data_IF_624526356518
#
_entry.id   IF_624526356518
#
_cell.length_a   1.000
_cell.length_b   1.000
_cell.length_c   1.000
_cell.angle_alpha   90.00
_cell.angle_beta   90.00
_cell.angle_gamma   90.00
#
_symmetry.space_group_name_H-M   'P 1'
#
loop_
_entity.id
_entity.type
_entity.pdbx_description
1 polymer ?
#
# COMPACT_ATOMS: atom_id res chain seq x y z
N UNK A 1 8.63 14.22 27.39
CA UNK A 1 7.30 15.33 26.97
C UNK A 1 6.50 15.04 25.52
N UNK A 2 5.51 14.87 25.42
CA UNK A 2 4.06 14.15 24.70
C UNK A 2 4.43 15.99 23.86
N UNK A 3 4.67 16.34 22.35
CA UNK A 3 4.80 17.26 21.69
C UNK A 3 3.24 17.61 21.34
N UNK A 4 2.88 18.27 21.70
CA UNK A 4 1.47 18.18 20.83
C UNK A 4 1.49 18.52 19.46
N UNK A 5 0.69 17.34 18.85
CA UNK A 5 0.73 17.50 17.16
C UNK A 5 -0.01 19.67 16.56
N UNK A 6 1.22 19.94 15.74
CA UNK A 6 0.25 20.88 14.88
C UNK A 6 -0.80 21.10 14.13
N UNK A 7 -1.79 22.04 14.53
CA UNK A 7 -2.75 22.24 13.79
C UNK A 7 -2.62 22.71 12.54
N UNK A 8 -2.77 22.16 11.30
CA UNK A 8 -2.34 22.63 9.63
C UNK A 8 -3.40 23.57 9.19
N UNK A 9 -2.72 24.84 9.51
CA UNK A 9 -3.57 25.87 8.73
C UNK A 9 -4.52 25.35 7.34
N UNK A 10 -3.65 24.32 6.77
CA UNK A 10 -4.16 24.35 4.81
C UNK A 10 -4.79 22.85 4.98
N UNK A 11 -5.58 22.64 4.33
CA UNK A 11 -6.37 21.12 3.79
C UNK A 11 -5.01 20.18 3.35
N UNK A 12 -4.82 18.96 3.81
CA UNK A 12 -2.92 18.37 2.67
C UNK A 12 -3.88 17.92 1.31
N UNK A 13 -2.75 17.61 0.71
CA UNK A 13 -2.71 17.69 -0.55
C UNK A 13 -2.46 16.20 -1.03
N UNK A 14 -3.33 15.79 -1.70
CA UNK A 14 -2.71 14.19 -2.27
C UNK A 14 -2.52 14.39 -4.03
N UNK A 15 -1.20 14.23 -3.68
CA UNK A 15 -0.13 13.74 -5.26
C UNK A 15 -0.24 12.34 -5.92
N UNK A 16 -0.97 12.15 -6.98
CA UNK A 16 -1.45 10.85 -7.52
C UNK A 16 -0.84 11.13 -9.39
N UNK A 17 -0.49 10.01 -9.83
CA UNK A 17 -0.36 10.00 -11.53
C UNK A 17 -1.59 10.48 -11.91
N UNK A 18 -1.31 11.26 -13.10
CA UNK A 18 -2.42 11.49 -13.85
C UNK A 18 -3.07 10.11 -14.68
N UNK A 19 -2.62 8.90 -14.49
CA UNK A 19 -2.80 8.09 -15.01
C UNK A 19 -3.75 7.09 -13.98
N UNK A 20 -5.33 7.12 -14.39
CA UNK A 20 -6.11 5.87 -13.31
C UNK A 20 -7.78 6.60 -12.73
N UNK A 21 -8.13 6.10 -11.90
CA UNK A 21 -9.65 6.86 -11.59
C UNK A 21 -8.89 7.51 -9.89
N UNK A 22 -8.90 8.64 -9.94
CA UNK A 22 -8.72 9.65 -8.96
C UNK A 22 -9.11 9.18 -7.61
N UNK A 23 -8.15 9.09 -6.56
CA UNK A 23 -8.65 8.63 -5.27
C UNK A 23 -9.04 9.67 -4.56
N UNK A 24 -10.04 9.87 -4.51
CA UNK A 24 -10.71 10.77 -3.27
C UNK A 24 -10.94 10.32 -1.83
N UNK A 25 -9.98 11.13 -0.97
CA UNK A 25 -10.01 11.02 0.58
C UNK A 25 -10.88 12.06 1.20
N UNK A 26 -11.68 11.64 2.34
CA UNK A 26 -12.58 12.65 2.88
C UNK A 26 -11.74 12.88 4.01
N UNK A 27 -11.12 13.32 4.51
CA UNK A 27 -10.54 13.91 5.46
C UNK A 27 -11.35 13.43 6.91
N UNK A 28 -12.67 13.73 6.92
CA UNK A 28 -13.15 13.86 8.33
C UNK A 28 -14.16 12.57 8.59
N UNK A 29 -13.22 11.47 8.58
CA UNK A 29 -13.21 10.15 9.02
C UNK A 29 -13.80 10.10 10.19
N UNK A 30 -13.57 10.48 11.34
CA UNK A 30 -14.09 10.20 12.57
C UNK A 30 -15.28 10.49 12.78
N UNK A 31 -15.93 11.43 12.02
CA UNK A 31 -17.22 11.15 12.52
C UNK A 31 -18.26 10.60 11.66
N UNK A 32 -18.11 9.61 11.49
CA UNK A 32 -18.96 8.28 10.82
C UNK A 32 -19.31 7.69 11.85
N UNK A 33 -20.19 8.10 12.32
CA UNK A 33 -20.94 6.83 14.01
C UNK A 33 -21.22 5.72 13.31
N UNK A 34 -20.71 4.92 13.72
CA UNK A 34 -21.50 3.40 13.72
C UNK A 34 -22.80 3.39 13.91
N UNK A 35 -23.86 3.75 12.70
CA UNK A 35 -25.11 3.98 12.56
C UNK A 35 -26.09 2.85 12.55
N UNK A 36 -25.99 2.51 13.79
CA UNK A 36 -27.27 1.20 14.03
C UNK A 36 -28.51 1.60 13.26
N UNK A 37 -29.20 0.78 12.60
CA UNK A 37 -30.29 0.84 11.77
C UNK A 37 -31.63 0.54 12.45
N UNK A 38 -31.98 1.16 13.99
CA UNK A 38 -32.88 0.60 14.49
C UNK A 38 -33.30 2.65 15.19
N UNK A 39 -32.96 3.58 14.72
CA UNK A 39 -34.15 4.66 15.33
C UNK A 39 -34.59 5.27 14.44
N UNK A 40 -35.65 6.30 14.23
CA UNK A 40 -36.36 7.08 13.11
C UNK A 40 -35.75 8.09 13.06
N UNK A 41 -35.78 8.25 11.69
CA UNK A 41 -35.21 9.88 11.30
C UNK A 41 -35.88 11.17 11.71
N UNK A 42 -35.77 11.79 12.86
CA UNK A 42 -35.95 13.00 13.12
C UNK A 42 -34.95 13.84 13.11
N UNK A 43 -36.27 14.82 12.37
CA UNK A 43 -34.68 15.91 11.78
C UNK A 43 -33.60 17.06 12.11
N UNK A 44 -32.85 16.57 11.75
CA UNK A 44 -32.08 17.89 12.00
C UNK A 44 -31.29 17.47 11.44
N UNK A 45 -30.93 18.41 9.92
CA UNK A 45 -29.03 17.80 9.14
C UNK A 45 -27.84 18.66 9.88
N UNK A 46 -27.52 17.48 10.01
CA UNK A 46 -25.85 17.50 10.81
C UNK A 46 -25.30 18.28 9.11
N UNK A 47 -25.31 19.50 8.88
CA UNK A 47 -24.08 19.74 7.60
C UNK A 47 -22.96 18.97 8.18
N UNK A 48 -22.54 17.93 7.52
CA UNK A 48 -21.17 17.39 7.45
C UNK A 48 -20.51 17.98 6.53
N UNK A 49 -19.57 19.10 6.65
CA UNK A 49 -19.16 19.61 5.47
C UNK A 49 -17.67 18.92 5.30
N UNK A 50 -17.77 17.70 4.24
CA UNK A 50 -16.99 16.67 4.11
C UNK A 50 -15.70 17.69 3.35
N UNK A 51 -14.93 17.78 4.10
CA UNK A 51 -13.46 18.19 3.56
C UNK A 51 -12.57 17.55 3.05
N UNK A 52 -12.37 17.64 1.47
CA UNK A 52 -11.78 16.91 0.39
C UNK A 52 -10.06 17.19 0.70
N UNK A 53 -9.04 16.46 0.52
CA UNK A 53 -8.33 17.05 0.09
C UNK A 53 -7.97 17.42 -1.43
N UNK A 54 -7.00 18.06 -1.67
CA UNK A 54 -6.70 18.82 -2.91
C UNK A 54 -5.54 17.71 -3.82
N UNK A 55 -6.19 17.38 -5.16
CA UNK A 55 -5.72 16.56 -6.09
C UNK A 55 -4.85 17.18 -6.46
N UNK A 56 -3.84 16.74 -6.68
CA UNK A 56 -2.40 17.32 -7.66
C UNK A 56 -1.64 15.86 -8.48
N UNK A 57 -0.98 17.05 -9.73
CA UNK A 57 -0.12 15.83 -10.08
C UNK A 57 1.22 15.40 -9.48
N UNK A 58 1.43 14.06 -9.56
CA UNK A 58 2.73 13.42 -9.15
C UNK A 58 4.03 14.39 -9.58
N UNK A 59 3.64 14.76 -10.87
CA UNK A 59 5.11 14.96 -11.48
C UNK A 59 5.11 16.76 -10.75
N UNK A 60 4.40 17.24 -10.64
CA UNK A 60 4.50 18.80 -9.74
C UNK A 60 5.50 18.43 -7.97
N UNK A 61 5.67 17.29 -7.92
CA UNK A 61 6.23 17.11 -6.26
C UNK A 61 7.31 16.52 -6.54
N UNK A 62 8.05 15.65 -7.82
CA UNK A 62 9.27 15.13 -7.70
C UNK A 62 10.32 16.15 -8.40
N UNK A 63 11.10 16.51 -7.60
CA UNK A 63 12.42 17.34 -7.84
C UNK A 63 13.37 16.33 -8.96
N UNK A 64 13.82 17.01 -9.56
CA UNK A 64 14.94 17.24 -10.76
C UNK A 64 15.99 16.46 -10.08
N UNK A 65 16.48 15.47 -9.96
CA UNK A 65 17.91 14.49 -9.64
C UNK A 65 17.70 13.18 -9.83
N UNK A 66 19.15 13.38 -9.68
CA UNK A 66 19.63 11.72 -10.22
C UNK A 66 19.73 10.74 -9.39
N UNK A 67 18.84 9.85 -10.21
CA UNK A 67 19.27 8.40 -9.66
C UNK A 67 20.05 8.01 -8.72
N UNK A 68 20.21 7.74 -7.44
CA UNK A 68 21.39 6.83 -7.13
C UNK A 68 21.92 5.70 -7.19
N UNK A 69 22.43 5.53 -7.79
CA UNK A 69 22.74 4.39 -8.35
C UNK A 69 23.19 2.74 -7.75
N UNK A 70 23.73 3.12 -6.19
CA UNK A 70 24.19 2.97 -5.32
C UNK A 70 22.57 2.02 -4.92
N UNK A 71 21.97 2.64 -3.89
CA UNK A 71 20.68 2.48 -3.69
C UNK A 71 19.81 1.58 -4.87
N UNK A 72 19.79 1.69 -5.83
CA UNK A 72 19.19 1.62 -7.02
C UNK A 72 19.24 -0.43 -7.01
N UNK A 73 21.12 -0.45 -7.26
CA UNK A 73 21.46 -2.11 -7.23
C UNK A 73 21.19 -2.20 -5.60
N UNK A 74 21.30 -1.99 -4.57
CA UNK A 74 21.50 -2.36 -3.05
C UNK A 74 19.08 -3.14 -3.33
N UNK A 75 18.51 -2.26 -4.04
CA UNK A 75 16.96 -2.79 -3.62
C UNK A 75 16.76 -3.61 -5.13
N UNK A 76 17.71 -4.02 -6.41
CA UNK A 76 17.59 -4.97 -7.33
C UNK A 76 18.19 -6.31 -6.36
N UNK A 77 19.27 -5.83 -5.77
CA UNK A 77 20.13 -7.48 -5.29
C UNK A 77 19.10 -7.79 -3.70
N UNK A 78 18.27 -7.01 -3.37
CA UNK A 78 17.32 -7.50 -2.00
C UNK A 78 16.32 -8.03 -2.64
N UNK A 79 15.33 -7.76 -3.94
CA UNK A 79 14.65 -7.85 -4.63
C UNK A 79 14.63 -9.19 -4.94
N UNK A 80 15.86 -9.46 -5.42
CA UNK A 80 16.48 -11.12 -5.67
C UNK A 80 16.52 -12.18 -4.83
N UNK A 81 17.20 -11.56 -3.89
CA UNK A 81 17.67 -12.40 -2.95
C UNK A 81 16.10 -12.38 -1.82
N UNK A 82 15.19 -11.86 -1.78
CA UNK A 82 14.05 -12.22 -1.29
C UNK A 82 12.73 -13.02 -1.90
N UNK A 83 13.29 -13.79 -2.38
CA UNK A 83 12.61 -14.73 -2.94
C UNK A 83 11.40 -15.76 -1.43
N UNK A 84 10.94 -14.65 -1.38
CA UNK A 84 9.81 -14.97 0.20
C UNK A 84 9.25 -16.42 -0.55
N UNK A 85 9.66 -17.09 0.47
CA UNK A 85 8.66 -18.56 0.56
C UNK A 85 7.41 -18.53 -0.41
N UNK A 86 7.20 -18.79 -1.41
CA UNK A 86 6.35 -19.15 -2.22
C UNK A 86 5.36 -19.67 -1.51
N UNK A 87 4.30 -19.33 -0.67
CA UNK A 87 3.28 -20.58 -0.05
C UNK A 87 2.57 -20.92 -0.86
N UNK A 88 2.38 -22.80 -0.98
CA UNK A 88 2.10 -23.20 -1.42
C UNK A 88 0.48 -22.66 -2.15
N UNK A 89 0.32 -22.73 -3.31
CA UNK A 89 -1.22 -22.23 -3.80
C UNK A 89 -2.03 -23.01 -3.65
N UNK A 90 -3.03 -22.80 -3.23
CA UNK A 90 -4.21 -23.52 -3.94
C UNK A 90 -5.30 -22.71 -4.56
N UNK A 91 -5.15 -24.05 -5.80
CA UNK A 91 -5.54 -23.03 -6.93
C UNK A 91 -7.34 -23.13 -6.86
N UNK A 92 -8.08 -23.48 -6.00
CA UNK A 92 -9.42 -23.61 -5.83
C UNK A 92 -9.89 -22.61 -5.58
N UNK A 93 -9.08 -21.73 -4.67
CA UNK A 93 -9.35 -20.52 -3.93
C UNK A 93 -9.67 -19.31 -4.75
N UNK A 94 -8.84 -19.41 -6.14
CA UNK A 94 -8.73 -17.82 -7.00
C UNK A 94 -9.93 -17.13 -8.10
N UNK A 95 -10.84 -18.11 -8.35
CA UNK A 95 -11.81 -17.69 -8.84
C UNK A 95 -13.23 -16.50 -8.14
N UNK A 96 -13.73 -15.82 -9.02
CA UNK A 96 -14.44 -14.65 -8.55
C UNK A 96 -14.97 -13.73 -9.14
N UNK A 97 -15.30 -12.26 -8.30
CA UNK A 97 -15.65 -10.91 -9.12
C UNK A 97 -14.30 -9.88 -9.02
N UNK A 98 -12.96 -10.65 -9.37
CA UNK A 98 -11.87 -9.97 -9.71
C UNK A 98 -11.67 -10.17 -11.09
N UNK A 99 -10.08 -9.37 -11.67
CA UNK A 99 -10.04 -8.76 -12.83
C UNK A 99 -9.79 -10.07 -13.86
N UNK A 100 -10.35 -10.27 -15.47
CA UNK A 100 -10.54 -10.98 -16.05
C UNK A 100 -9.01 -11.30 -16.13
N UNK A 101 -8.55 -12.48 -16.33
CA UNK A 101 -7.33 -13.11 -16.81
C UNK A 101 -7.45 -14.07 -17.51
N UNK A 102 -6.17 -14.69 -18.59
CA UNK A 102 -6.33 -15.69 -19.03
C UNK A 102 -5.50 -16.73 -18.50
N UNK A 103 -6.08 -17.89 -18.06
CA UNK A 103 -5.60 -19.05 -17.18
C UNK A 103 -5.96 -20.20 -18.24
N UNK A 104 -4.92 -21.22 -18.15
CA UNK A 104 -5.35 -22.91 -18.09
C UNK A 104 -6.61 -23.37 -18.51
N UNK A 105 -6.85 -23.81 -18.98
CA UNK A 105 -8.86 -24.52 -18.64
C UNK A 105 -8.16 -25.72 -17.43
N UNK A 106 -9.23 -25.63 -16.64
CA UNK A 106 -9.74 -26.61 -15.55
C UNK A 106 -10.76 -27.47 -15.56
N UNK A 107 -11.73 -27.38 -16.13
CA UNK A 107 -12.99 -28.06 -16.15
C UNK A 107 -14.01 -27.37 -15.87
N UNK A 108 -13.89 -26.08 -15.72
CA UNK A 108 -15.22 -25.07 -15.18
C UNK A 108 -15.44 -23.71 -16.12
N UNK A 109 -14.74 -23.64 -16.96
CA UNK A 109 -15.03 -22.03 -17.40
C UNK A 109 -15.09 -22.28 -18.88
N UNK A 110 -16.04 -21.43 -19.22
CA UNK A 110 -16.70 -21.31 -20.70
C UNK A 110 -16.60 -20.39 -21.29
N UNK A 111 -15.61 -19.11 -20.86
CA UNK A 111 -14.97 -18.15 -22.09
C UNK A 111 -14.03 -18.69 -22.11
N UNK A 112 -13.33 -19.00 -23.70
CA UNK A 112 -11.92 -19.33 -24.12
C UNK A 112 -11.27 -18.05 -24.45
N UNK A 113 -10.28 -17.99 -23.91
CA UNK A 113 -9.10 -16.85 -24.74
C UNK A 113 -8.80 -17.68 -26.02
N UNK A 114 -9.40 -17.11 -27.09
CA UNK A 114 -8.76 -18.02 -28.71
C UNK A 114 -7.46 -17.36 -28.80
N UNK A 115 -7.26 -15.66 -28.79
CA UNK A 115 -6.08 -15.28 -28.98
C UNK A 115 -4.91 -16.32 -28.50
N UNK A 116 -4.92 -16.55 -26.89
CA UNK A 116 -3.97 -17.28 -26.21
C UNK A 116 -3.86 -18.49 -26.30
N UNK A 117 -5.05 -19.06 -26.41
CA UNK A 117 -4.85 -20.57 -26.78
C UNK A 117 -4.06 -21.03 -28.24
N UNK A 118 -4.61 -20.03 -29.41
CA UNK A 118 -4.03 -20.32 -30.21
C UNK A 118 -2.23 -20.06 -30.69
N UNK A 119 -1.87 -18.99 -29.91
CA UNK A 119 -0.50 -19.32 -29.71
C UNK A 119 0.19 -20.25 -28.57
N UNK A 120 -0.92 -21.14 -27.64
CA UNK A 120 -0.10 -21.90 -26.82
C UNK A 120 0.42 -23.46 -27.97
N UNK A 121 -0.85 -23.50 -29.16
CA UNK A 121 -1.46 -24.33 -30.12
C UNK A 121 -0.30 -24.29 -31.52
N UNK A 122 0.33 -23.32 -31.40
CA UNK A 122 1.23 -23.15 -32.41
C UNK A 122 2.63 -23.94 -31.93
N UNK A 123 2.96 -23.81 -30.78
CA UNK A 123 3.73 -24.46 -30.11
C UNK A 123 3.80 -25.68 -29.78
N UNK A 124 2.58 -26.14 -29.65
CA UNK A 124 1.71 -27.74 -29.23
C UNK A 124 0.82 -28.22 -29.98
N UNK A 125 1.13 -28.84 -31.45
CA UNK A 125 -0.14 -28.89 -32.43
C UNK A 125 -0.93 -30.17 -31.63
N UNK A 126 -0.74 -30.72 -30.84
CA UNK A 126 -1.56 -31.80 -29.22
C UNK A 126 -1.40 -31.51 -28.62
N UNK A 127 -3.04 -30.84 -28.48
CA UNK A 127 -3.10 -30.13 -27.15
C UNK A 127 -3.50 -31.28 -25.60
N UNK A 128 -3.27 -31.24 -24.84
CA UNK A 128 -4.16 -31.12 -23.76
C UNK A 128 -4.93 -30.48 -23.17
N UNK A 129 -5.71 -31.01 -22.08
CA UNK A 129 -6.94 -29.69 -21.85
C UNK A 129 -6.43 -28.51 -21.32
N UNK A 130 -5.35 -28.54 -20.50
CA UNK A 130 -4.60 -27.30 -20.22
C UNK A 130 -4.10 -26.53 -21.11
N UNK A 131 -3.88 -26.80 -22.36
CA UNK A 131 -3.03 -25.91 -23.57
C UNK A 131 -4.35 -25.27 -24.02
N UNK A 132 -5.96 -25.42 -23.63
CA UNK A 132 -6.48 -24.61 -23.74
C UNK A 132 -6.39 -23.42 -23.29
N UNK A 133 -6.67 -22.15 -23.39
CA UNK A 133 -6.81 -20.67 -22.14
C UNK A 133 -8.29 -20.21 -22.30
N UNK A 134 -8.95 -20.29 -21.36
CA UNK A 134 -9.91 -19.38 -21.02
C UNK A 134 -9.88 -18.45 -20.15
N UNK A 135 -10.53 -17.20 -20.27
CA UNK A 135 -10.97 -15.86 -19.45
C UNK A 135 -11.44 -16.18 -18.14
N UNK A 136 -10.88 -16.61 -17.06
CA UNK A 136 -11.60 -16.11 -15.39
C UNK A 136 -11.63 -14.77 -14.93
N UNK A 137 -12.35 -14.63 -14.08
CA UNK A 137 -12.51 -13.88 -13.31
C UNK A 137 -11.38 -14.00 -11.59
N UNK A 138 -10.18 -13.69 -11.74
CA UNK A 138 -9.58 -13.86 -10.56
C UNK A 138 -8.92 -12.89 -9.22
N UNK A 139 -10.13 -13.28 -8.57
CA UNK A 139 -9.57 -12.65 -7.38
C UNK A 139 -8.00 -12.32 -7.06
N UNK A 140 -7.54 -11.17 -7.19
CA UNK A 140 -6.18 -11.66 -6.14
C UNK A 140 -6.28 -11.64 -5.04
N UNK A 141 -5.47 -12.12 -4.47
CA UNK A 141 -5.39 -13.26 -2.60
C UNK A 141 -4.97 -12.37 -2.14
N UNK A 142 -4.18 -11.10 -2.19
CA UNK A 142 -3.78 -10.16 -1.22
C UNK A 142 -3.70 -8.74 -1.77
N UNK A 143 -3.90 -7.89 -0.81
CA UNK A 143 -3.46 -6.65 -1.72
C UNK A 143 -3.19 -5.86 -0.33
N UNK A 144 -1.99 -5.17 -0.99
CA UNK A 144 -0.99 -4.81 0.20
C UNK A 144 -0.55 -3.09 0.12
N UNK A 145 -1.04 -2.39 0.75
CA UNK A 145 -0.37 -0.36 0.24
C UNK A 145 0.38 -0.67 1.89
N UNK A 146 1.77 -0.21 0.85
CA UNK A 146 2.73 0.44 1.68
C UNK A 146 2.53 1.85 2.09
N UNK A 147 3.07 2.50 3.43
CA UNK A 147 3.09 3.56 3.77
C UNK A 147 4.45 4.13 4.12
N UNK A 148 4.94 4.91 3.53
CA UNK A 148 6.51 5.11 3.75
C UNK A 148 6.50 7.12 4.32
N UNK A 149 7.21 6.81 5.51
CA UNK A 149 7.39 7.81 6.04
C UNK A 149 8.80 9.19 5.33
N UNK A 150 8.34 10.05 4.69
CA UNK A 150 9.76 10.69 3.97
C UNK A 150 9.53 12.56 4.77
N UNK A 151 9.30 12.43 5.80
CA UNK A 151 9.00 13.92 6.68
C UNK A 151 10.18 14.30 7.15
N UNK A 152 11.29 13.40 7.20
CA UNK A 152 12.40 13.53 7.62
C UNK A 152 13.45 13.35 6.84
N UNK A 153 15.03 13.86 6.70
CA UNK A 153 15.50 13.74 5.57
C UNK A 153 15.87 12.16 5.35
N UNK A 154 15.47 12.08 3.93
CA UNK A 154 15.80 10.19 3.54
C UNK A 154 17.30 10.44 3.30
N UNK A 155 18.50 10.21 4.44
CA UNK A 155 19.64 9.82 4.08
C UNK A 155 20.12 8.80 4.99
N UNK A 156 21.19 8.10 3.95
CA UNK A 156 21.22 6.56 5.02
C UNK A 156 21.14 5.44 5.09
N UNK A 157 20.36 4.75 6.42
CA UNK A 157 20.03 3.57 6.50
C UNK A 157 18.04 3.73 6.30
N UNK A 158 17.86 4.75 6.48
CA UNK A 158 16.50 5.16 6.31
C UNK A 158 15.74 4.84 4.79
N UNK A 159 17.10 5.34 3.59
CA UNK A 159 16.95 5.01 2.56
C UNK A 159 17.19 3.93 2.18
N UNK A 160 18.01 2.52 2.54
CA UNK A 160 18.07 1.32 2.63
C UNK A 160 17.08 0.84 3.21
N UNK A 161 16.49 0.98 4.71
CA UNK A 161 15.33 0.45 4.89
C UNK A 161 14.12 0.31 3.66
N UNK A 162 13.71 1.86 3.29
CA UNK A 162 12.54 1.64 2.42
C UNK A 162 12.78 1.06 1.31
N UNK A 163 14.21 1.38 0.55
CA UNK A 163 14.49 0.59 -0.54
C UNK A 163 14.60 -0.83 -0.52
N UNK A 164 14.75 -1.52 1.20
CA UNK A 164 14.76 -2.99 1.09
C UNK A 164 13.42 -3.40 1.04
N UNK A 165 12.07 -2.55 1.89
CA UNK A 165 10.48 -2.89 2.09
C UNK A 165 10.46 -2.73 0.70
N UNK A 166 10.78 -1.80 -0.26
CA UNK A 166 10.01 -1.68 -1.62
C UNK A 166 10.60 -3.19 -2.74
N UNK A 167 10.98 -3.18 -2.09
CA UNK A 167 11.84 -4.57 -2.97
C UNK A 167 11.36 -5.51 -2.52
N UNK A 168 11.11 -5.85 -1.09
CA UNK A 168 10.42 -7.12 -0.73
C UNK A 168 9.27 -7.32 -0.94
N UNK A 169 8.55 -6.29 -0.98
CA UNK A 169 6.96 -6.34 -1.22
C UNK A 169 6.51 -6.54 -2.72
N UNK A 170 7.04 -5.73 -3.49
CA UNK A 170 7.39 -5.90 -4.88
C UNK A 170 7.61 -7.46 -5.30
N UNK A 171 8.48 -8.03 -4.90
CA UNK A 171 8.81 -9.23 -5.11
C UNK A 171 7.90 -10.23 -4.05
N UNK A 172 7.49 -10.02 -3.15
CA UNK A 172 6.53 -10.89 -2.74
C UNK A 172 5.04 -11.07 -3.22
N UNK A 173 4.70 -9.70 -3.78
CA UNK A 173 3.17 -9.47 -4.82
C UNK A 173 3.20 -9.56 -6.02
N UNK A 174 4.27 -10.20 -6.62
CA UNK A 174 4.40 -9.85 -7.89
C UNK A 174 3.30 -10.73 -8.88
N UNK A 175 2.23 -11.11 -7.87
CA UNK A 175 1.05 -11.73 -8.63
C UNK A 175 -0.04 -11.33 -7.79
N UNK A 176 -0.06 -9.84 -7.26
CA UNK A 176 -0.95 -9.39 -6.28
C UNK A 176 -0.57 -7.99 -6.57
N UNK A 177 -1.43 -7.58 -5.78
CA UNK A 177 -1.85 -5.94 -5.77
C UNK A 177 -0.67 -5.15 -4.90
N UNK A 178 0.13 -4.35 -4.80
CA UNK A 178 0.49 -3.30 -4.18
C UNK A 178 0.64 -1.97 -4.38
N UNK A 179 0.04 -1.34 -3.38
CA UNK A 179 0.55 0.13 -3.49
C UNK A 179 1.45 1.11 -2.68
N UNK A 180 1.96 1.85 -2.91
CA UNK A 180 2.74 2.61 -2.63
C UNK A 180 2.68 4.23 -2.29
N UNK A 181 2.54 4.54 -0.90
CA UNK A 181 1.92 6.04 -0.67
C UNK A 181 3.49 6.23 0.60
N UNK A 182 3.79 7.73 0.04
CA UNK A 182 4.85 8.48 0.63
C UNK A 182 4.22 9.34 1.33
N UNK A 183 4.41 10.22 2.25
CA UNK A 183 3.73 10.80 3.18
C UNK A 183 4.60 11.92 4.16
N UNK A 184 3.92 13.17 4.68
CA UNK A 184 4.65 14.20 5.44
C UNK A 184 3.48 14.78 6.03
N UNK A 185 3.50 15.93 5.96
CA UNK A 185 2.18 16.53 6.14
C UNK A 185 1.15 16.67 4.95
N UNK A 186 1.48 15.91 3.63
CA UNK A 186 0.23 15.77 2.50
C UNK A 186 1.12 14.13 2.23
N UNK A 187 0.33 13.86 1.16
CA UNK A 187 0.53 12.41 1.11
C UNK A 187 0.82 12.19 -0.76
N UNK A 188 1.72 11.78 -0.96
CA UNK A 188 1.84 10.81 -2.56
C UNK A 188 1.53 9.53 -2.62
N UNK A 189 0.62 9.18 -4.00
CA UNK A 189 0.46 8.00 -4.37
C UNK A 189 1.44 7.74 -5.65
N UNK A 190 2.24 6.79 -5.14
CA UNK A 190 3.37 6.49 -6.12
C UNK A 190 3.31 5.65 -7.07
N UNK A 191 2.01 4.79 -6.83
CA UNK A 191 1.19 3.47 -7.52
C UNK A 191 0.52 3.15 -6.86
N UNK A 192 -1.10 2.71 -7.64
CA UNK A 192 -2.34 2.70 -7.16
C UNK A 192 -2.15 1.08 -7.61
N UNK A 193 -3.19 0.63 -6.18
CA UNK A 193 -3.56 -0.90 -6.35
C UNK A 193 -3.62 -1.48 -7.61
N UNK A 194 -4.33 -0.96 -8.96
CA UNK A 194 -4.65 -0.87 -10.07
C UNK A 194 -3.65 -0.75 -11.14
N UNK A 195 -2.38 -0.47 -10.68
CA UNK A 195 -1.07 -0.25 -11.73
C UNK A 195 0.01 -1.59 -10.83
N UNK A 196 0.71 -2.12 -12.62
CA UNK A 196 1.82 -2.70 -11.76
C UNK A 196 2.90 -1.55 -12.57
N UNK A 197 3.96 -0.95 -11.41
CA UNK A 197 5.26 -0.50 -11.16
C UNK A 197 6.22 -0.81 -11.11
N UNK A 198 7.06 -1.51 -11.99
CA UNK A 198 9.15 -1.78 -11.22
C UNK A 198 9.50 -1.36 -10.30
N UNK A 199 9.44 -1.95 -9.04
CA UNK A 199 10.28 -1.91 -7.72
C UNK A 199 11.34 -0.79 -7.98
N UNK A 200 12.25 -0.56 -9.40
CA UNK A 200 13.46 0.18 -9.41
C UNK A 200 12.69 2.12 -9.61
N UNK A 201 11.44 1.63 -10.36
CA UNK A 201 11.12 3.39 -10.25
C UNK A 201 10.21 3.70 -9.51
N UNK A 202 9.34 2.97 -8.68
CA UNK A 202 9.22 3.60 -7.29
C UNK A 202 9.72 3.75 -6.68
N UNK A 203 10.78 3.33 -6.17
CA UNK A 203 12.06 3.36 -5.27
C UNK A 203 12.61 5.17 -6.13
N UNK A 204 13.03 5.32 -7.47
CA UNK A 204 13.99 6.74 -8.11
C UNK A 204 12.08 7.48 -8.00
N UNK A 205 11.53 7.64 -8.08
CA UNK A 205 9.48 8.23 -7.68
C UNK A 205 10.03 8.27 -5.83
N UNK A 206 10.08 7.41 -5.05
CA UNK A 206 9.98 8.15 -3.29
C UNK A 206 11.55 8.50 -3.26
N UNK A 207 12.61 8.70 -3.51
CA UNK A 207 13.80 8.96 -3.31
C UNK A 207 13.87 10.97 -3.92
N UNK A 208 12.76 11.09 -4.97
CA UNK A 208 12.84 12.40 -5.28
C UNK A 208 11.93 13.38 -4.95
N UNK A 209 11.24 12.61 -3.81
CA UNK A 209 10.26 13.44 -2.99
C UNK A 209 10.59 14.25 -2.33
N UNK A 210 10.60 15.69 -2.02
CA UNK A 210 11.23 16.60 -0.47
C UNK A 210 10.77 15.85 0.61
N UNK A 211 11.91 16.24 1.37
CA UNK A 211 11.49 15.66 2.94
C UNK A 211 11.15 17.42 3.32
N UNK A 212 10.12 17.53 4.17
CA UNK A 212 9.01 18.49 4.78
C UNK A 212 8.84 18.09 5.91
N UNK A 213 9.78 18.71 6.84
CA UNK A 213 10.12 18.14 8.41
C UNK A 213 7.88 17.97 9.13
N UNK A 214 7.12 17.91 8.76
CA UNK A 214 6.46 17.28 9.06
C UNK A 214 5.30 15.69 8.74
N UNK A 215 4.80 15.44 9.88
CA UNK A 215 4.65 13.85 9.96
C UNK A 215 3.02 13.65 10.06
N UNK A 216 2.27 13.85 8.90
CA UNK A 216 0.75 13.65 9.43
C UNK A 216 0.74 12.31 9.16
N UNK A 217 0.71 10.99 10.38
CA UNK A 217 0.18 9.60 9.78
C UNK A 217 -1.06 9.69 9.93
N UNK A 218 -2.20 10.46 10.10
CA UNK A 218 -3.32 10.50 10.30
C UNK A 218 -3.75 10.58 8.50
N UNK A 219 -3.51 11.35 8.07
CA UNK A 219 -3.73 11.43 6.72
C UNK A 219 -3.12 10.56 5.58
N UNK A 220 -1.92 10.16 5.76
CA UNK A 220 -1.59 8.88 5.42
C UNK A 220 -1.99 7.76 5.50
N UNK A 221 -3.05 7.70 6.71
CA UNK A 221 -3.64 6.23 7.00
C UNK A 221 -5.37 6.23 6.51
N UNK A 222 -5.53 7.62 6.26
CA UNK A 222 -6.51 7.89 5.47
C UNK A 222 -6.56 7.67 4.06
N UNK A 223 -5.75 8.18 3.23
CA UNK A 223 -5.33 7.90 1.84
C UNK A 223 -5.29 6.35 1.58
N UNK A 224 -4.67 5.76 2.50
CA UNK A 224 -4.06 4.15 2.54
C UNK A 224 -5.49 3.26 2.76
N UNK A 225 -5.96 3.52 3.61
CA UNK A 225 -6.90 3.10 4.09
C UNK A 225 -8.47 3.43 2.27
N UNK A 226 -8.57 4.43 2.07
CA UNK A 226 -8.98 4.79 1.16
C UNK A 226 -8.46 3.68 -0.41
N UNK A 227 -7.51 3.78 -0.77
CA UNK A 227 -7.13 2.87 -1.60
C UNK A 227 -7.42 1.45 -1.44
N UNK A 228 -7.04 0.80 -0.36
CA UNK A 228 -7.74 -0.50 0.24
C UNK A 228 -9.65 -0.51 -0.16
N UNK A 229 -9.60 0.03 0.05
CA UNK A 229 -11.04 0.07 0.20
C UNK A 229 -11.55 0.36 -1.41
N UNK A 230 -10.82 0.28 -2.67
CA UNK A 230 -10.85 -0.02 -3.92
C UNK A 230 -10.77 -1.52 -4.05
N UNK A 231 -9.63 -2.05 -3.45
CA UNK A 231 -9.39 -3.56 -3.58
C UNK A 231 -10.66 -4.55 -3.44
N UNK A 232 -11.16 -5.23 -4.34
CA UNK A 232 -11.50 -6.61 -4.14
C UNK A 232 -11.03 -8.22 -3.62
N UNK A 233 -9.84 -7.67 -3.19
CA UNK A 233 -9.12 -8.61 -2.87
C UNK A 233 -9.24 -9.51 -1.53
N UNK A 234 -9.33 -10.76 -1.61
CA UNK A 234 -9.78 -11.43 -0.19
C UNK A 234 -8.88 -10.74 1.23
N UNK A 235 -7.45 -11.34 1.33
CA UNK A 235 -6.68 -10.51 1.89
C UNK A 235 -6.26 -8.83 1.78
N UNK A 236 -6.90 -8.14 2.76
CA UNK A 236 -6.05 -6.72 2.63
C UNK A 236 -5.13 -6.05 3.63
N UNK A 237 -4.54 -5.60 3.70
CA UNK A 237 -3.36 -5.54 4.44
C UNK A 237 -2.80 -3.68 3.87
N UNK A 238 -2.39 -3.17 5.21
CA UNK A 238 -1.47 -2.01 5.00
C UNK A 238 -0.57 -2.49 5.98
N UNK A 239 0.69 -1.79 5.43
CA UNK A 239 2.51 -1.89 6.06
C UNK A 239 2.95 -0.25 6.19
N UNK A 240 2.93 0.19 7.53
CA UNK A 240 3.56 1.40 7.63
C UNK A 240 5.36 1.45 8.55
N UNK A 241 5.68 1.76 7.33
CA UNK A 241 7.10 2.37 7.55
C UNK A 241 7.86 3.82 8.00
N UNK A 242 7.16 3.95 9.08
CA UNK A 242 7.71 5.37 10.63
C UNK A 242 8.53 4.86 11.38
N UNK A 243 9.51 6.50 11.90
CA UNK A 243 9.71 6.33 13.24
C UNK A 243 8.17 6.35 14.60
N UNK A 244 7.29 6.47 13.84
CA UNK A 244 6.10 7.17 14.71
C UNK A 244 6.37 8.29 14.83
N UNK A 245 6.29 9.34 15.06
CA UNK A 245 6.91 10.96 15.58
C UNK A 245 6.19 11.66 14.69
N UNK A 246 4.48 11.15 15.00
CA UNK A 246 3.13 11.67 14.63
C UNK A 246 3.23 13.38 14.99
N UNK A 247 3.32 14.67 14.71
CA UNK A 247 3.83 16.05 15.30
C UNK A 247 2.27 16.79 14.31
N UNK A 248 1.48 16.58 13.19
CA UNK A 248 0.96 17.19 12.50
C UNK A 248 -0.51 16.63 12.31
N UNK A 249 -1.76 17.27 12.31
CA UNK A 249 -3.05 16.37 12.50
C UNK A 249 -3.35 16.23 13.11
N UNK A 250 -4.96 15.20 12.87
CA UNK A 250 -5.40 14.57 13.98
C UNK A 250 -4.80 13.27 14.67
N UNK A 251 -5.68 12.70 15.65
CA UNK A 251 -5.01 11.47 16.06
C UNK A 251 -5.10 10.26 15.25
N UNK A 252 -3.74 9.50 14.84
CA UNK A 252 -3.96 8.67 13.70
C UNK A 252 -4.80 6.97 14.31
N UNK A 253 -4.82 6.85 15.24
CA UNK A 253 -5.68 5.88 15.86
C UNK A 253 -7.26 6.01 15.59
N UNK A 254 -7.49 6.88 15.29
CA UNK A 254 -8.99 6.85 14.91
C UNK A 254 -9.19 6.98 13.44
N UNK A 255 -8.68 6.30 12.39
CA UNK A 255 -8.02 6.08 10.96
C UNK A 255 -7.46 4.25 11.34
N UNK A 256 -6.77 4.05 12.34
CA UNK A 256 -5.67 2.68 12.26
C UNK A 256 -7.25 1.69 12.61
N UNK A 257 -7.97 2.01 13.61
CA UNK A 257 -9.67 1.02 13.96
C UNK A 257 -10.38 0.70 12.56
N UNK A 258 -9.95 1.33 11.30
CA UNK A 258 -10.80 0.83 10.36
C UNK A 258 -10.40 -0.24 9.18
N UNK A 259 -9.10 -0.23 9.58
CA UNK A 259 -8.29 -1.52 8.88
C UNK A 259 -8.75 -2.75 8.99
N UNK A 260 -9.03 -3.64 7.97
CA UNK A 260 -9.17 -5.12 8.37
C UNK A 260 -7.48 -5.91 8.79
N UNK A 261 -6.47 -4.70 8.61
CA UNK A 261 -4.84 -5.53 8.88
C UNK A 261 -3.98 -4.32 8.29
N UNK A 262 -3.17 -3.75 9.54
CA UNK A 262 -2.70 -2.72 9.53
C UNK A 262 -1.18 -3.38 10.67
N UNK A 263 -0.18 -3.49 9.68
CA UNK A 263 0.76 -3.30 10.51
C UNK A 263 1.90 -2.81 10.20
N UNK A 264 3.44 -2.90 11.43
CA UNK A 264 4.06 -0.83 11.60
C UNK A 264 4.92 -1.83 12.16
N UNK A 265 5.42 -1.32 10.98
CA UNK A 265 7.37 -0.99 11.07
C UNK A 265 7.78 -0.09 11.45
N UNK A 266 8.23 0.15 12.73
CA UNK A 266 9.14 1.16 13.26
C UNK A 266 10.43 1.07 13.16
N UNK A 267 10.80 2.47 12.66
CA UNK A 267 12.69 2.79 12.51
C UNK A 267 12.29 3.66 14.06
N UNK A 268 13.91 2.41 14.01
CA UNK A 268 14.16 2.68 16.17
C UNK A 268 15.68 3.17 15.94
N UNK A 269 15.98 4.04 14.68
CA UNK A 269 17.06 4.69 14.46
C UNK A 269 17.18 6.52 15.14
N UNK A 270 16.88 6.18 15.82
CA UNK A 270 16.43 7.66 16.58
C UNK A 270 15.78 8.23 17.23
N UNK A 271 14.76 9.65 17.40
CA UNK A 271 13.83 9.61 17.96
C UNK A 271 12.51 8.91 17.59
N UNK A 272 11.62 8.03 18.24
CA UNK A 272 10.42 7.50 17.79
C UNK A 272 9.48 7.49 18.58
N UNK A 273 8.42 6.98 18.80
CA UNK A 273 7.16 6.78 19.12
C UNK A 273 7.02 5.09 19.53
N UNK A 274 7.51 4.55 20.00
CA UNK A 274 7.15 2.91 20.15
C UNK A 274 5.13 2.44 20.65
N UNK A 275 5.26 3.30 21.64
CA UNK A 275 3.74 3.13 22.14
C UNK A 275 2.65 3.70 21.09
N UNK A 276 2.94 4.67 20.17
CA UNK A 276 2.18 4.83 19.49
C UNK A 276 2.02 4.25 17.98
N UNK A 277 3.57 3.27 17.46
CA UNK A 277 3.41 3.05 16.62
C UNK A 277 2.70 1.23 16.88
N UNK A 278 2.96 1.14 18.21
CA UNK A 278 2.32 -0.49 18.82
C UNK A 278 0.66 -0.71 18.57
N UNK A 279 0.13 1.30 19.21
CA UNK A 279 -1.48 1.42 18.95
C UNK A 279 -1.90 0.91 18.32
N UNK A 280 -1.47 1.69 16.86
CA UNK A 280 -1.72 1.43 15.52
C UNK A 280 -1.36 0.42 14.97
N UNK A 281 -0.82 -0.53 15.22
CA UNK A 281 -0.80 -1.64 14.81
C UNK A 281 -1.87 -3.07 15.61
N UNK A 282 -2.10 -2.29 17.23
CA UNK A 282 -2.86 -3.07 17.59
C UNK A 282 -4.62 -2.59 17.13
N UNK A 283 -4.70 -1.44 16.90
CA UNK A 283 -6.03 -1.04 16.56
C UNK A 283 -6.10 -1.34 15.21
N UNK A 284 -5.30 -1.29 14.42
CA UNK A 284 -5.62 -1.95 13.17
C UNK A 284 -5.41 -3.66 12.91
N UNK A 285 -5.69 -4.05 14.12
CA UNK A 285 -5.32 -5.49 14.06
C UNK A 285 -4.46 -6.55 13.46
N UNK A 286 -3.36 -5.43 13.28
CA UNK A 286 -1.91 -5.83 12.58
C UNK A 286 -0.98 -6.48 13.64
N UNK A 287 0.10 -5.99 13.14
CA UNK A 287 1.66 -6.80 14.04
C UNK A 287 2.57 -5.66 14.23
N UNK A 288 2.85 -5.43 15.22
CA UNK A 288 4.19 -4.68 15.18
C UNK A 288 5.47 -5.26 15.31
N UNK A 289 6.40 -4.40 14.58
CA UNK A 289 7.96 -4.99 14.37
C UNK A 289 8.77 -3.69 14.43
N UNK A 290 9.46 -3.40 15.62
CA UNK A 290 10.84 -2.61 15.19
C UNK A 290 11.81 -3.17 14.42
N UNK A 291 12.51 -1.95 13.60
CA UNK A 291 13.60 -2.59 12.76
C UNK A 291 14.66 -1.33 12.96
N UNK A 292 15.96 -1.92 13.17
CA UNK A 292 17.30 -0.70 13.19
C UNK A 292 17.67 -0.41 11.89
N UNK A 293 17.89 -1.52 11.28
CA UNK A 293 18.73 -1.54 9.93
C UNK A 293 17.38 -2.09 8.28
N UNK A 294 18.02 -1.91 7.62
CA UNK A 294 17.47 -2.30 6.10
C UNK A 294 17.45 -3.91 6.19
N UNK A 295 18.49 -4.62 6.97
CA UNK A 295 18.61 -5.77 7.20
C UNK A 295 17.53 -7.06 7.76
N UNK A 296 17.00 -5.87 8.76
CA UNK A 296 15.85 -6.49 9.78
C UNK A 296 14.54 -6.40 8.86
N UNK A 297 14.52 -5.64 7.73
CA UNK A 297 12.97 -5.27 7.34
C UNK A 297 12.78 -6.92 6.58
N UNK A 298 13.23 -7.70 5.73
CA UNK A 298 12.69 -9.12 5.57
C UNK A 298 12.43 -9.59 6.44
N UNK A 299 13.05 -10.29 7.31
CA UNK A 299 12.74 -10.89 8.41
C UNK A 299 11.14 -10.67 9.46
N UNK A 300 11.04 -8.96 9.47
CA UNK A 300 10.22 -8.14 10.07
C UNK A 300 8.53 -8.37 9.29
N UNK A 301 9.30 -8.38 7.83
CA UNK A 301 7.71 -8.85 6.91
C UNK A 301 7.32 -9.89 6.49
N UNK A 302 8.14 -10.96 6.91
CA UNK A 302 7.91 -12.28 7.20
C UNK A 302 6.93 -12.54 8.30
N UNK A 303 7.35 -11.74 9.20
CA UNK A 303 6.51 -12.35 10.58
C UNK A 303 5.03 -11.37 10.81
N UNK A 304 5.22 -10.31 9.95
CA UNK A 304 4.15 -9.41 9.93
C UNK A 304 2.81 -10.12 8.92
N UNK A 305 3.32 -11.12 7.70
CA UNK A 305 2.70 -10.97 6.49
C UNK A 305 2.39 -12.56 6.61
N UNK A 306 3.10 -13.11 7.47
CA UNK A 306 3.10 -14.61 7.31
C UNK A 306 1.68 -15.15 7.90
N UNK A 307 0.50 -14.47 8.12
CA UNK A 307 -1.00 -14.85 8.57
C UNK A 307 -1.32 -15.37 7.21
#
# INVERSE_FOLDING_TARGET
>A
MRRRPKQLTEAPALYQPGTGSPLVVDLDLADRGTGDLTQPAGGQGVLLTHRRATLRDLTELVEEREPDREVAVMAQRIARRLSIRRRPRDPRAERGAGKLASVPYRYRSDDIDLDRTIEVLTERPVPEDTDIIVRERMRSRRAVVLIVDVSGSMRGEKVRMAAATVAALSADLVDDQLAVVAFWSDAALLTPLEAHVPASRLLDRLLRIPARGLTNVHFALTVAHAELARSAARRRSAVLLTDAVHNAGPDPRTVARRFPELHVLLQTDGEHDAPLGADLARLGHGRFAPIATHRDVAPALNRVLAG
#
